data_IF_728732573837
#
_entry.id   IF_728732573837
#
_cell.length_a   1.000
_cell.length_b   1.000
_cell.length_c   1.000
_cell.angle_alpha   90.00
_cell.angle_beta   90.00
_cell.angle_gamma   90.00
#
_symmetry.space_group_name_H-M   'P 1'
#
loop_
_entity.id
_entity.type
_entity.pdbx_description
1 polymer ?
#
# COMPACT_ATOMS: atom_id res chain seq x y z
N UNK A 1 8.13 6.09 29.70
CA UNK A 1 8.41 7.52 28.87
C UNK A 1 8.55 6.44 27.22
N UNK A 2 9.69 5.72 27.47
CA UNK A 2 10.62 4.62 25.84
C UNK A 2 8.64 3.79 25.72
N UNK A 3 8.13 3.43 26.28
CA UNK A 3 7.10 2.57 26.28
C UNK A 3 5.95 3.32 25.24
N UNK A 4 5.87 4.38 25.51
CA UNK A 4 4.82 5.27 24.70
C UNK A 4 5.35 5.78 23.68
N UNK A 5 6.61 6.14 23.63
CA UNK A 5 7.54 6.66 22.14
C UNK A 5 7.42 5.39 21.05
N UNK A 6 8.01 4.08 21.89
CA UNK A 6 7.71 2.68 20.65
C UNK A 6 6.25 2.77 20.26
N UNK A 7 5.16 2.59 21.62
CA UNK A 7 3.64 2.46 20.77
C UNK A 7 3.59 3.27 19.29
N UNK A 8 3.55 4.54 20.03
CA UNK A 8 3.24 5.72 19.28
C UNK A 8 3.74 5.75 17.82
N UNK A 9 5.27 5.10 17.43
CA UNK A 9 6.12 4.79 16.76
C UNK A 9 5.47 3.12 15.83
N UNK A 10 5.18 2.69 16.94
CA UNK A 10 4.61 1.35 16.32
C UNK A 10 3.06 1.46 15.42
N UNK A 11 2.26 2.21 15.93
CA UNK A 11 1.32 2.98 15.20
C UNK A 11 1.11 3.32 14.07
N UNK A 12 2.37 4.56 13.89
CA UNK A 12 2.67 4.72 12.67
C UNK A 12 3.31 3.73 11.72
N UNK A 13 4.10 3.13 12.18
CA UNK A 13 4.58 2.18 11.17
C UNK A 13 3.80 0.74 10.68
N UNK A 14 2.86 0.64 11.64
CA UNK A 14 1.76 -0.59 11.26
C UNK A 14 0.76 -0.12 10.15
N UNK A 15 0.38 1.55 10.87
CA UNK A 15 -0.72 2.00 9.70
C UNK A 15 0.17 2.38 8.28
N UNK A 16 1.32 2.75 8.06
CA UNK A 16 2.16 2.69 7.09
C UNK A 16 1.73 1.30 6.05
N UNK A 17 2.46 0.30 6.71
CA UNK A 17 2.45 -1.07 5.86
C UNK A 17 1.25 -1.47 5.67
N UNK A 18 0.27 -1.42 6.50
CA UNK A 18 -1.28 -1.69 5.79
C UNK A 18 -1.58 -0.98 4.74
N UNK A 19 -1.74 0.15 5.18
CA UNK A 19 -2.29 1.39 3.81
C UNK A 19 -1.85 0.56 2.44
N UNK A 20 -0.22 0.45 2.43
CA UNK A 20 0.27 0.33 1.10
C UNK A 20 0.49 -1.17 0.53
N UNK A 21 -0.19 -2.09 1.36
CA UNK A 21 -0.23 -3.44 1.00
C UNK A 21 -1.85 -3.94 0.85
N UNK A 22 -2.82 -3.20 1.66
CA UNK A 22 -4.28 -3.67 1.73
C UNK A 22 -4.92 -2.36 1.28
N UNK A 23 -4.64 -2.56 -0.26
CA UNK A 23 -5.55 -1.58 -1.31
C UNK A 23 -6.40 -2.00 -1.98
N UNK A 24 -8.10 -1.74 -2.37
CA UNK A 24 -8.84 -2.28 -2.82
C UNK A 24 -8.24 -2.99 -4.04
N UNK A 25 -7.76 -2.54 -4.85
CA UNK A 25 -7.25 -3.29 -6.35
C UNK A 25 -5.94 -3.71 -6.53
N UNK A 26 -5.14 -4.21 -5.26
CA UNK A 26 -4.03 -5.10 -4.70
C UNK A 26 -3.87 -5.77 -5.37
N UNK A 27 -2.68 -6.36 -6.05
CA UNK A 27 -2.28 -7.41 -6.96
C UNK A 27 -1.75 -8.99 -5.83
N UNK A 28 -3.18 -9.93 -5.69
CA UNK A 28 -2.73 -10.88 -5.44
C UNK A 28 -2.86 -12.09 -5.48
N UNK A 29 -2.10 -13.19 -6.14
CA UNK A 29 -2.03 -14.08 -6.58
C UNK A 29 -1.43 -15.34 -5.83
N UNK A 30 -1.79 -16.55 -6.32
CA UNK A 30 -1.19 -18.00 -5.54
C UNK A 30 0.19 -18.12 -6.97
N UNK A 31 0.92 -18.72 -6.33
CA UNK A 31 2.57 -19.08 -6.52
C UNK A 31 2.22 -19.23 -8.11
N UNK A 32 1.65 -19.61 -8.63
CA UNK A 32 1.64 -20.28 -9.87
C UNK A 32 1.24 -19.37 -10.88
N UNK A 33 0.73 -18.07 -10.19
CA UNK A 33 0.28 -17.06 -11.60
C UNK A 33 0.64 -15.63 -10.52
N UNK A 34 2.18 -15.60 -9.65
CA UNK A 34 2.63 -14.75 -9.00
C UNK A 34 3.82 -14.08 -9.75
N UNK A 35 3.82 -12.82 -10.31
CA UNK A 35 4.61 -12.34 -11.16
C UNK A 35 5.46 -10.97 -9.91
N UNK A 36 6.53 -10.96 -10.15
CA UNK A 36 7.54 -10.15 -9.51
C UNK A 36 7.09 -8.41 -9.83
N UNK A 37 7.48 -8.43 -10.68
CA UNK A 37 6.89 -6.92 -11.54
C UNK A 37 5.77 -6.46 -11.08
N UNK A 38 4.64 -7.54 -11.05
CA UNK A 38 3.12 -6.83 -10.87
C UNK A 38 3.14 -6.80 -9.94
N UNK A 39 3.63 -7.83 -8.84
CA UNK A 39 3.92 -7.63 -7.27
C UNK A 39 4.37 -6.02 -6.50
N UNK A 40 5.01 -5.88 -6.92
CA UNK A 40 5.77 -4.81 -7.04
C UNK A 40 5.17 -3.49 -7.22
N UNK A 41 4.66 -3.31 -7.91
CA UNK A 41 3.54 -2.18 -8.77
C UNK A 41 2.37 -2.46 -8.65
N UNK A 42 1.63 -3.40 -8.53
CA UNK A 42 0.12 -3.49 -8.60
C UNK A 42 -0.10 -3.97 -6.67
N UNK A 43 0.77 -4.71 -6.42
CA UNK A 43 0.65 -5.21 -5.01
C UNK A 43 1.20 -4.18 -3.94
N UNK A 44 1.69 -2.91 -3.83
CA UNK A 44 1.96 -1.76 -3.03
C UNK A 44 1.32 -0.37 -3.89
N UNK A 45 1.12 0.30 -3.02
CA UNK A 45 0.67 1.75 -3.30
C UNK A 45 1.98 2.86 -3.53
N UNK A 46 1.46 3.91 -4.02
CA UNK A 46 1.78 5.64 -3.60
C UNK A 46 0.96 6.00 -2.56
N UNK A 47 1.51 6.15 -1.26
CA UNK A 47 0.99 7.00 -0.57
C UNK A 47 1.37 8.35 -0.93
N UNK A 48 0.24 9.09 -1.18
CA UNK A 48 0.38 10.80 -1.46
C UNK A 48 0.66 11.17 0.02
N UNK A 49 1.80 11.98 0.09
CA UNK A 49 1.88 12.68 1.33
C UNK A 49 2.38 13.99 1.54
N UNK A 50 2.50 15.12 1.91
CA UNK A 50 2.85 16.16 1.80
C UNK A 50 4.18 16.27 1.58
N UNK A 51 5.36 16.82 1.32
CA UNK A 51 6.55 16.87 0.88
C UNK A 51 7.58 16.83 2.14
N UNK A 52 6.98 17.27 3.19
CA UNK A 52 7.25 16.97 4.87
C UNK A 52 7.26 16.06 5.29
N UNK A 53 6.48 15.37 5.35
CA UNK A 53 6.09 13.57 5.67
C UNK A 53 6.56 13.12 5.11
N UNK A 54 6.97 12.87 3.72
CA UNK A 54 7.92 11.83 2.93
C UNK A 54 9.37 11.98 3.38
N UNK A 55 9.74 13.30 3.97
CA UNK A 55 10.95 13.65 4.19
C UNK A 55 11.15 12.66 5.60
N UNK A 56 9.83 12.72 6.79
CA UNK A 56 10.28 11.86 7.72
C UNK A 56 10.15 11.00 8.08
N UNK A 57 9.38 10.41 6.97
CA UNK A 57 8.87 8.86 6.80
C UNK A 57 10.24 8.32 6.10
N UNK A 58 11.20 9.15 5.33
CA UNK A 58 12.20 8.73 4.03
C UNK A 58 11.49 8.19 2.99
N UNK A 59 11.02 8.53 2.33
CA UNK A 59 10.11 8.62 1.35
C UNK A 59 9.15 7.40 1.23
N UNK A 60 9.32 6.41 2.23
CA UNK A 60 8.75 4.73 2.43
C UNK A 60 7.52 4.86 1.78
N UNK A 61 6.81 6.11 1.49
CA UNK A 61 5.59 6.23 1.06
C UNK A 61 5.40 5.86 -0.21
N UNK A 62 6.46 5.86 -1.27
CA UNK A 62 6.99 5.59 -2.21
C UNK A 62 7.46 4.35 -2.76
N UNK A 63 6.38 3.26 -2.26
CA UNK A 63 6.53 1.98 -1.73
C UNK A 63 6.59 0.70 -3.13
N UNK A 64 6.15 1.25 -4.03
CA UNK A 64 5.91 0.16 -5.20
C UNK A 64 8.02 0.47 -5.86
N UNK A 65 8.13 1.13 -5.66
CA UNK A 65 9.65 1.45 -5.98
C UNK A 65 10.37 0.84 -5.18
N UNK A 66 10.36 1.16 -3.75
CA UNK A 66 10.70 0.27 -2.65
C UNK A 66 10.89 -1.16 -2.79
N UNK A 67 9.49 -2.01 -3.27
CA UNK A 67 9.28 -3.71 -3.96
C UNK A 67 10.04 -3.72 -5.03
N UNK A 68 10.22 -3.04 -5.98
CA UNK A 68 10.99 -3.29 -7.29
C UNK A 68 12.43 -3.27 -6.90
N UNK A 69 13.02 -3.04 -6.44
CA UNK A 69 14.36 -2.73 -6.18
C UNK A 69 14.82 -2.23 -4.63
N UNK A 70 14.83 -2.90 -3.38
CA UNK A 70 15.01 -2.45 -2.33
C UNK A 70 16.75 -1.95 -1.53
N UNK A 71 17.51 -1.96 -2.73
CA UNK A 71 18.58 -1.55 -2.82
C UNK A 71 18.77 0.26 -3.25
N UNK A 72 17.67 0.68 -3.61
CA UNK A 72 17.38 2.03 -3.70
C UNK A 72 17.62 2.83 -2.68
N UNK A 73 18.30 3.69 -2.35
CA UNK A 73 18.60 4.38 -0.75
C UNK A 73 17.42 5.21 -1.02
N UNK A 74 16.67 5.73 0.05
CA UNK A 74 15.30 6.64 0.41
C UNK A 74 15.19 7.67 -0.16
N UNK A 75 16.38 8.68 -0.19
CA UNK A 75 16.63 9.66 -0.63
C UNK A 75 16.48 9.90 -2.47
N UNK A 76 16.33 8.90 -2.90
CA UNK A 76 16.77 8.59 -4.20
C UNK A 76 15.47 7.89 -4.72
N UNK A 77 14.34 7.65 -4.19
CA UNK A 77 12.66 7.10 -4.87
C UNK A 77 12.12 7.97 -4.88
N UNK A 78 12.69 9.20 -4.64
CA UNK A 78 11.31 10.33 -5.38
C UNK A 78 12.00 10.54 -7.01
N UNK A 79 13.52 10.24 -7.10
CA UNK A 79 13.94 10.53 -8.56
C UNK A 79 13.45 9.47 -9.51
N UNK A 80 13.14 8.04 -8.70
CA UNK A 80 13.21 7.45 -9.50
C UNK A 80 12.18 7.41 -10.54
N UNK A 81 11.28 8.02 -9.58
CA UNK A 81 9.04 7.67 -9.84
C UNK A 81 9.46 9.19 -10.87
N UNK A 82 9.96 10.17 -10.07
CA UNK A 82 9.81 11.49 -11.73
C UNK A 82 10.76 10.94 -12.87
N UNK A 83 11.63 9.64 -13.03
CA UNK A 83 12.10 9.55 -14.25
C UNK A 83 11.61 8.90 -14.74
N UNK A 84 10.65 7.96 -14.56
CA UNK A 84 10.18 6.78 -14.94
C UNK A 84 8.83 7.20 -14.80
N UNK A 85 8.05 7.45 -16.00
CA UNK A 85 6.80 8.37 -15.17
C UNK A 85 5.49 6.90 -16.07
N UNK A 86 5.65 5.87 -16.54
CA UNK A 86 5.30 4.68 -16.54
C UNK A 86 5.12 3.96 -15.46
N UNK A 87 5.60 4.28 -13.94
CA UNK A 87 5.37 3.81 -12.83
C UNK A 87 4.06 4.33 -11.83
N UNK A 88 3.70 5.84 -12.76
CA UNK A 88 2.74 6.54 -12.03
C UNK A 88 1.73 5.78 -12.55
N UNK A 89 1.48 5.33 -14.17
CA UNK A 89 0.51 5.17 -14.70
C UNK A 89 -0.17 3.89 -14.33
N UNK A 90 0.55 3.00 -13.51
CA UNK A 90 -0.03 1.86 -12.93
C UNK A 90 0.09 1.50 -11.58
N UNK A 91 0.56 2.31 -10.89
CA UNK A 91 0.70 2.31 -9.33
C UNK A 91 -0.35 2.80 -8.66
N UNK A 92 -1.55 2.23 -7.96
CA UNK A 92 -2.55 2.75 -7.37
C UNK A 92 -1.98 3.90 -5.94
N UNK A 93 -2.66 5.46 -6.26
CA UNK A 93 -2.20 6.33 -5.70
C UNK A 93 -3.18 6.52 -4.54
N UNK A 94 -2.58 6.59 -3.13
CA UNK A 94 -3.89 6.66 -1.99
C UNK A 94 -3.31 7.98 -1.18
N UNK A 95 -4.52 8.19 -1.27
CA UNK A 95 -4.36 9.80 -0.08
C UNK A 95 -4.64 9.40 1.21
N UNK A 96 -4.44 10.50 2.40
CA UNK A 96 -4.59 10.38 3.70
C UNK A 96 -6.45 10.25 3.39
N UNK A 97 -7.17 11.04 3.28
CA UNK A 97 -8.56 10.65 3.20
C UNK A 97 -8.90 8.85 2.63
N UNK A 98 -8.21 8.74 1.64
CA UNK A 98 -8.77 7.75 0.73
C UNK A 98 -7.57 6.34 2.04
N UNK A 99 -6.72 6.74 2.84
CA UNK A 99 -6.44 5.45 3.78
C UNK A 99 -7.15 5.11 4.88
N UNK A 100 -7.92 6.16 5.33
CA UNK A 100 -8.87 5.79 6.47
C UNK A 100 -9.68 4.86 6.17
N UNK A 101 -11.09 5.27 4.79
CA UNK A 101 -11.50 4.15 4.40
C UNK A 101 -11.00 2.54 4.15
N UNK A 102 -9.77 2.87 3.40
CA UNK A 102 -9.16 1.16 3.32
C UNK A 102 -8.69 0.65 4.60
N UNK A 103 -8.50 1.24 5.61
CA UNK A 103 -8.40 0.58 6.92
C UNK A 103 -10.15 -0.72 7.24
N UNK A 104 -11.28 -0.72 6.76
CA UNK A 104 -11.89 -1.29 7.05
C UNK A 104 -12.24 -2.40 6.01
N UNK A 105 -11.14 -2.35 4.72
CA UNK A 105 -11.04 -3.20 3.88
C UNK A 105 -9.91 -4.30 4.14
N UNK A 106 -10.85 -6.07 4.77
CA UNK A 106 -9.83 -6.42 6.04
C UNK A 106 -9.63 -8.09 5.08
N UNK A 107 -10.93 -8.07 3.84
CA UNK A 107 -10.83 -9.33 3.32
C UNK A 107 -10.50 -9.72 1.98
N UNK A 108 -9.88 -10.48 1.56
CA UNK A 108 -9.53 -10.44 0.50
C UNK A 108 -11.07 -11.50 -0.51
N UNK A 109 -11.51 -11.29 -1.65
CA UNK A 109 -12.34 -11.90 -2.10
C UNK A 109 -11.69 -12.33 -3.69
N UNK A 110 -11.96 -13.41 -3.31
CA UNK A 110 -10.98 -14.28 -4.94
C UNK A 110 -11.62 -14.18 -6.00
N UNK A 111 -13.19 -13.99 -6.05
CA UNK A 111 -14.04 -14.07 -7.25
C UNK A 111 -14.26 -12.91 -7.83
N UNK A 112 -13.72 -11.52 -6.99
CA UNK A 112 -13.51 -10.33 -7.86
C UNK A 112 -12.85 -9.67 -7.73
N UNK A 113 -11.75 -10.33 -7.26
CA UNK A 113 -9.98 -10.38 -7.26
C UNK A 113 -9.25 -8.63 -6.52
N UNK A 114 -10.49 -8.60 -5.01
CA UNK A 114 -10.25 -7.36 -4.82
C UNK A 114 -10.73 -7.28 -3.07
N UNK A 115 -10.02 -6.65 -2.38
CA UNK A 115 -10.26 -6.16 -0.65
C UNK A 115 -11.97 -5.63 -0.58
N UNK A 116 -12.46 -6.39 0.82
CA UNK A 116 -13.91 -5.97 0.89
C UNK A 116 -13.82 -5.80 2.54
N UNK A 117 -14.91 -5.39 2.72
CA UNK A 117 -15.42 -5.32 4.21
C UNK A 117 -15.90 -6.13 4.80
N UNK A 118 -16.17 -5.97 6.09
CA UNK A 118 -17.02 -7.25 6.42
C UNK A 118 -18.66 -7.04 6.03
N UNK A 119 -18.90 -5.94 6.31
CA UNK A 119 -19.94 -5.27 5.82
C UNK A 119 -20.27 -5.79 4.51
N UNK A 120 -19.82 -5.59 3.30
CA UNK A 120 -19.90 -6.53 2.33
C UNK A 120 -19.86 -8.05 2.05
N UNK A 121 -19.30 -8.58 2.77
CA UNK A 121 -19.44 -10.31 3.12
C UNK A 121 -20.51 -10.54 3.40
N UNK A 122 -20.96 -9.89 4.42
CA UNK A 122 -22.39 -10.48 4.87
C UNK A 122 -23.29 -9.97 4.23
N UNK A 123 -23.22 -8.92 3.92
CA UNK A 123 -24.43 -8.71 2.57
C UNK A 123 -24.60 -9.40 1.29
N UNK A 124 -23.07 -10.35 1.02
CA UNK A 124 -22.89 -11.42 0.13
C UNK A 124 -23.67 -12.72 0.12
N UNK A 125 -22.92 -12.98 1.63
CA UNK A 125 -23.95 -14.07 2.48
C UNK A 125 -25.04 -14.26 2.44
N UNK A 126 -25.97 -13.01 2.68
CA UNK A 126 -27.41 -13.12 2.77
C UNK A 126 -28.32 -13.03 1.33
N UNK A 127 -27.34 -13.05 0.17
CA UNK A 127 -28.25 -12.76 -1.15
C UNK A 127 -27.96 -14.42 -1.77
N UNK A 128 -26.39 -14.95 -1.00
CA UNK A 128 -26.33 -16.44 -1.58
C UNK A 128 -27.23 -17.05 -1.22
#
# INVERSE_FOLDING_TARGET
MHVIILSAFAIIAIWFFYIQHQHEHGYKHWRDKWEFMYAAVKGSSYYKLPAIMNWFTGNIAIHHIHHLNPAIPNYNLKKCVDAIPWFQKYTTEITFWQSLKLATHKLWDESQQRMITFREYYQMEKLG
#
